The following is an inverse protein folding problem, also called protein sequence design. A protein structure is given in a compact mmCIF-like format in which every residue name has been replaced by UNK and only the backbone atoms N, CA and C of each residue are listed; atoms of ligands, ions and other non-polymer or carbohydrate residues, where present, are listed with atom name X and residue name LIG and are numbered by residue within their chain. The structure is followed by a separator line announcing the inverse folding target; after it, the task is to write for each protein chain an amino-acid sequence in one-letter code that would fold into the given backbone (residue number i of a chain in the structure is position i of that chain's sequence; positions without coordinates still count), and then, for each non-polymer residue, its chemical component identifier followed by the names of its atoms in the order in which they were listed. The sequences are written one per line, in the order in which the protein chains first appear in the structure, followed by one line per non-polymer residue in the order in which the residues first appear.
data_IF_297958529549
#
_entry.id   IF_297958529549
#
_cell.length_a   1.000
_cell.length_b   1.000
_cell.length_c   1.000
_cell.angle_alpha   90.00
_cell.angle_beta   90.00
_cell.angle_gamma   90.00
#
_symmetry.space_group_name_H-M   'P 1'
#
loop_
_entity.id
_entity.type
_entity.pdbx_description
1 polymer ?
#
# COMPACT_ATOMS: atom_id res chain seq x y z
N UNK A 1 -16.20 12.90 -4.24
CA UNK A 1 -16.18 13.99 -4.88
C UNK A 1 -15.25 14.34 -5.66
N UNK A 2 -13.67 14.05 -5.72
CA UNK A 2 -12.74 14.12 -7.00
C UNK A 2 -13.19 13.34 -8.19
N UNK A 3 -14.07 12.48 -8.46
CA UNK A 3 -14.42 11.83 -9.50
C UNK A 3 -14.92 12.21 -9.94
N UNK A 4 -16.11 13.15 -9.70
CA UNK A 4 -16.93 13.88 -10.67
C UNK A 4 -16.31 14.68 -11.59
N UNK A 5 -15.12 15.35 -11.37
CA UNK A 5 -14.18 16.28 -11.62
C UNK A 5 -13.48 16.47 -13.08
N UNK A 6 -13.22 14.66 -13.05
CA UNK A 6 -12.02 14.10 -14.14
C UNK A 6 -13.07 12.74 -14.54
N UNK A 7 -13.30 12.50 -15.85
CA UNK A 7 -13.74 12.06 -16.74
C UNK A 7 -12.84 10.97 -17.12
N UNK A 8 -11.73 11.46 -17.37
CA UNK A 8 -10.74 11.05 -18.32
C UNK A 8 -9.57 9.73 -17.47
N UNK A 9 -9.68 10.38 -15.64
CA UNK A 9 -8.89 10.25 -15.06
C UNK A 9 -9.28 10.23 -13.82
N UNK A 10 -9.86 8.66 -13.22
CA UNK A 10 -10.43 8.95 -11.66
C UNK A 10 -9.25 8.92 -10.52
N UNK A 11 -8.93 10.52 -10.36
CA UNK A 11 -8.49 10.55 -9.25
C UNK A 11 -8.17 10.28 -8.06
N UNK A 12 -9.66 10.02 -7.67
CA UNK A 12 -10.14 9.59 -6.11
C UNK A 12 -9.31 8.20 -5.96
N UNK A 13 -10.01 7.55 -6.42
CA UNK A 13 -9.64 5.73 -6.76
C UNK A 13 -7.99 5.91 -6.96
N UNK A 14 -7.57 6.43 -7.75
CA UNK A 14 -5.89 6.11 -7.81
C UNK A 14 -5.51 6.91 -6.41
N UNK A 15 -6.04 7.74 -5.88
CA UNK A 15 -5.67 8.37 -4.39
C UNK A 15 -5.72 7.71 -3.36
N UNK A 16 -6.76 7.27 -3.67
CA UNK A 16 -7.35 5.94 -1.97
C UNK A 16 -6.27 4.78 -2.38
N UNK A 17 -6.06 4.34 -3.75
CA UNK A 17 -5.18 3.34 -3.60
C UNK A 17 -3.77 3.41 -3.85
N UNK A 18 -3.31 4.42 -3.79
CA UNK A 18 -1.70 4.72 -3.55
C UNK A 18 -1.71 5.26 -2.21
N UNK A 19 -2.70 5.96 -1.29
CA UNK A 19 -2.49 6.47 -0.33
C UNK A 19 -2.70 5.14 0.29
N UNK A 20 -3.39 4.27 0.00
CA UNK A 20 -3.46 2.75 1.31
C UNK A 20 -2.26 1.79 1.17
N UNK A 21 -1.90 1.89 -0.33
CA UNK A 21 -0.37 1.37 -0.44
C UNK A 21 0.84 2.08 0.13
N UNK A 22 0.82 3.35 0.33
CA UNK A 22 1.82 3.94 1.22
C UNK A 22 1.85 3.43 2.60
N UNK A 23 0.60 3.61 3.34
CA UNK A 23 0.16 3.53 4.40
C UNK A 23 0.79 1.20 4.43
N UNK A 24 0.44 0.51 3.65
CA UNK A 24 0.25 -1.21 3.77
C UNK A 24 1.93 -1.07 4.00
N UNK A 25 2.66 -0.51 2.83
CA UNK A 25 4.45 -0.51 3.13
C UNK A 25 5.13 0.32 4.42
N UNK A 26 4.37 1.45 4.93
CA UNK A 26 4.52 1.66 6.03
C UNK A 26 4.54 0.64 7.10
N UNK A 27 3.32 0.17 7.52
CA UNK A 27 2.85 -0.49 8.52
C UNK A 27 3.46 -1.85 8.61
N UNK A 28 3.79 -2.32 7.31
CA UNK A 28 4.89 -3.84 7.01
C UNK A 28 5.71 -3.72 7.78
N UNK A 29 6.79 -2.65 7.14
CA UNK A 29 8.12 -2.12 7.86
C UNK A 29 8.45 -1.40 9.12
N UNK A 30 7.02 -1.66 9.61
CA UNK A 30 6.53 -1.22 11.36
C UNK A 30 7.36 -2.24 11.98
N UNK A 31 6.39 -3.69 11.44
CA UNK A 31 5.45 -4.84 11.89
C UNK A 31 6.80 -5.93 11.83
N UNK A 32 7.46 -5.59 10.37
CA UNK A 32 8.71 -6.48 10.36
C UNK A 32 10.08 -6.33 10.46
N UNK A 33 9.81 -4.75 10.84
CA UNK A 33 11.63 -4.20 10.52
C UNK A 33 12.34 -4.31 11.78
N UNK A 34 13.54 -4.58 11.61
CA UNK A 34 14.31 -5.26 12.50
C UNK A 34 14.69 -3.60 13.50
N UNK A 35 14.50 -3.13 15.23
CA UNK A 35 14.99 -2.57 16.11
C UNK A 35 16.59 -2.39 16.16
N UNK A 36 17.47 -3.01 15.87
CA UNK A 36 18.99 -3.60 15.61
C UNK A 36 19.03 -4.12 14.44
N UNK A 37 20.49 -3.69 14.55
CA UNK A 37 21.32 -4.41 13.43
C UNK A 37 21.81 -6.13 13.13
N UNK A 38 22.13 -5.82 14.38
CA UNK A 38 23.13 -7.61 15.23
C UNK A 38 21.38 -8.47 15.60
N UNK A 39 20.36 -7.84 16.05
CA UNK A 39 19.50 -8.60 16.70
C UNK A 39 17.99 -9.13 15.99
N UNK A 40 17.53 -9.97 15.85
CA UNK A 40 16.12 -10.32 15.03
C UNK A 40 15.13 -9.85 15.92
N UNK A 41 15.10 -8.64 16.56
CA UNK A 41 14.31 -8.62 17.60
C UNK A 41 12.82 -7.65 16.14
N UNK A 42 12.15 -7.50 15.99
CA UNK A 42 11.20 -6.60 15.49
C UNK A 42 10.99 -5.58 16.02
N UNK A 43 10.48 -4.21 15.49
CA UNK A 43 10.53 -3.12 16.12
C UNK A 43 9.21 -2.74 17.26
N UNK A 44 7.84 -4.23 16.78
CA UNK A 44 6.88 -4.22 17.67
C UNK A 44 7.37 -5.77 17.48
N UNK A 45 7.88 -5.99 19.19
CA UNK A 45 7.78 -6.64 20.05
C UNK A 45 6.50 -6.92 20.87
N UNK A 46 5.39 -6.35 20.76
CA UNK A 46 4.24 -6.85 21.54
C UNK A 46 3.17 -7.80 21.28
N UNK A 47 2.62 -8.39 21.40
CA UNK A 47 1.61 -9.36 21.05
C UNK A 47 0.24 -8.03 20.55
N UNK A 48 0.19 -7.36 21.51
CA UNK A 48 -1.39 -6.49 20.77
C UNK A 48 -1.06 -5.33 20.10
N UNK A 49 0.50 -5.09 19.84
CA UNK A 49 0.59 -3.92 18.89
C UNK A 49 0.55 -4.63 17.54
N UNK A 50 1.15 -5.69 17.45
CA UNK A 50 1.46 -6.69 16.15
C UNK A 50 -0.10 -6.76 15.65
N UNK A 51 -1.16 -7.21 16.47
CA UNK A 51 -2.57 -7.37 16.16
C UNK A 51 -3.14 -6.42 15.31
N UNK A 52 -2.81 -5.15 16.25
CA UNK A 52 -3.24 -3.43 15.99
C UNK A 52 -2.68 -3.27 14.26
N UNK A 53 -1.54 -3.90 14.50
CA UNK A 53 -0.83 -3.56 13.04
C UNK A 53 -0.90 -4.40 11.40
N UNK A 54 -1.35 -5.65 12.15
CA UNK A 54 -2.40 -6.44 11.16
C UNK A 54 -3.62 -5.84 10.89
N UNK A 55 -4.19 -5.68 12.07
CA UNK A 55 -5.34 -4.91 11.43
C UNK A 55 -5.43 -3.90 10.72
N UNK A 56 -4.56 -2.93 10.70
CA UNK A 56 -4.70 -1.41 10.37
C UNK A 56 -4.46 -2.02 8.68
N UNK A 57 -3.23 -3.18 8.58
CA UNK A 57 -2.99 -3.44 6.94
C UNK A 57 -4.25 -4.16 6.60
N UNK A 58 -4.87 -5.32 6.89
CA UNK A 58 -5.85 -5.85 6.55
C UNK A 58 -7.33 -5.01 6.63
N UNK A 59 -7.46 -4.59 7.70
CA UNK A 59 -8.71 -3.82 7.56
C UNK A 59 -8.79 -2.96 7.13
N UNK A 60 -8.14 -1.63 7.82
CA UNK A 60 -8.53 -0.20 7.15
C UNK A 60 -7.70 0.30 5.75
N UNK A 61 -6.12 -0.35 5.40
CA UNK A 61 -6.40 -0.27 4.35
C UNK A 61 -6.81 -0.83 2.99
N UNK A 62 -7.62 -2.00 3.94
CA UNK A 62 -8.67 -3.15 2.42
C UNK A 62 -9.84 -2.19 2.54
N UNK A 63 -10.71 -1.60 3.44
CA UNK A 63 -11.50 -0.37 3.05
C UNK A 63 -11.16 1.09 2.57
N UNK A 64 -10.10 0.74 2.30
CA UNK A 64 -9.53 2.61 1.68
C UNK A 64 -8.98 1.93 0.66
N UNK A 65 -8.54 1.04 0.23
CA UNK A 65 -8.37 0.56 -0.69
C UNK A 65 -9.42 0.27 -1.88
N UNK A 66 -9.66 -0.18 -3.11
CA UNK A 66 -10.91 -0.38 -4.23
C UNK A 66 -10.61 -0.99 -5.22
N UNK A 67 -10.16 -2.28 -5.68
CA UNK A 67 -10.61 -3.28 -6.94
C UNK A 67 -11.77 -2.92 -8.30
N UNK A 68 -12.73 -3.12 -6.98
CA UNK A 68 -14.32 -2.96 -8.01
C UNK A 68 -14.30 -1.48 -8.57
N UNK A 69 -14.40 -0.59 -7.62
CA UNK A 69 -14.61 0.81 -8.44
C UNK A 69 -13.16 1.08 -9.28
N UNK A 70 -11.91 0.11 -9.26
CA UNK A 70 -10.55 0.81 -10.07
C UNK A 70 -11.28 -0.14 -11.50
N UNK A 71 -11.89 -0.85 -11.14
CA UNK A 71 -11.63 -2.02 -12.43
C UNK A 71 -13.18 -1.35 -13.18
N UNK A 72 -14.43 -1.24 -12.41
CA UNK A 72 -15.42 -0.09 -13.16
C UNK A 72 -14.87 0.60 -14.05
N UNK A 73 -14.61 1.73 -13.07
CA UNK A 73 -13.85 3.03 -13.77
C UNK A 73 -12.83 2.40 -15.14
N UNK A 74 -11.94 1.98 -15.21
CA UNK A 74 -11.41 1.61 -16.13
C UNK A 74 -11.88 0.85 -17.54
N UNK A 75 -13.19 0.26 -17.37
CA UNK A 75 -13.88 -0.13 -18.46
C UNK A 75 -14.72 0.86 -18.93
N UNK A 76 -14.78 1.92 -18.57
CA UNK A 76 -15.51 2.83 -19.00
C UNK A 76 -14.05 4.44 -19.44
N UNK A 77 -13.54 3.92 -19.37
CA UNK A 77 -12.55 5.05 -20.25
C UNK A 77 -12.36 4.08 -21.58
N UNK A 78 -11.87 4.67 -22.91
CA UNK A 78 -11.52 4.28 -23.78
C UNK A 78 -10.58 3.25 -23.67
N UNK A 79 -9.97 2.52 -24.52
CA UNK A 79 -8.51 1.20 -24.64
C UNK A 79 -7.29 2.23 -24.17
N UNK A 80 -7.50 2.93 -24.71
CA UNK A 80 -5.33 3.56 -24.46
C UNK A 80 -6.07 4.32 -22.90
N UNK A 81 -6.83 5.24 -22.68
CA UNK A 81 -6.20 5.73 -21.41
C UNK A 81 -7.27 4.89 -19.82
N UNK A 82 -7.69 3.79 -20.49
CA UNK A 82 -8.05 2.71 -19.44
C UNK A 82 -6.24 1.82 -18.94
N UNK A 83 -5.63 1.78 -20.32
CA UNK A 83 -4.32 0.70 -20.44
C UNK A 83 -3.29 2.38 -19.24
N UNK A 84 -3.54 3.20 -19.76
CA UNK A 84 -2.89 4.37 -18.71
C UNK A 84 -3.11 4.55 -17.37
N UNK A 85 -4.73 4.63 -17.11
CA UNK A 85 -4.91 4.33 -15.78
C UNK A 85 -4.63 3.47 -15.08
N UNK A 86 -4.39 2.30 -15.74
CA UNK A 86 -4.09 1.10 -14.96
C UNK A 86 -2.61 0.61 -14.67
N UNK A 87 -2.00 0.83 -16.60
CA UNK A 87 -0.17 0.98 -15.64
C UNK A 87 0.31 1.97 -14.94
N UNK A 88 -0.42 3.44 -14.83
CA UNK A 88 0.15 4.44 -14.09
C UNK A 88 0.00 4.57 -12.34
N UNK A 89 -1.17 3.90 -12.22
CA UNK A 89 -1.54 3.21 -10.67
C UNK A 89 -1.12 2.47 -10.34
N UNK A 90 -0.72 1.05 -11.03
CA UNK A 90 0.34 -0.10 -10.44
C UNK A 90 1.42 0.49 -10.27
N UNK A 91 2.01 0.65 -11.44
CA UNK A 91 3.34 1.63 -11.51
C UNK A 91 4.03 2.28 -10.33
N UNK A 92 2.77 3.37 -9.37
CA UNK A 92 2.88 4.52 -8.68
C UNK A 92 2.83 3.31 -7.40
N UNK A 93 1.89 2.61 -7.09
CA UNK A 93 1.44 1.62 -6.01
C UNK A 93 2.88 1.01 -5.68
N UNK A 94 3.56 0.78 -7.05
CA UNK A 94 4.73 -0.25 -6.70
C UNK A 94 6.08 0.76 -6.93
N UNK A 95 5.94 1.57 -6.71
CA UNK A 95 7.70 2.77 -6.90
C UNK A 95 7.60 2.88 -5.40
N UNK A 96 6.12 2.86 -4.60
CA UNK A 96 6.30 3.69 -3.18
C UNK A 96 6.39 2.21 -2.37
N UNK A 97 5.93 0.94 -2.76
CA UNK A 97 6.47 -0.12 -2.04
C UNK A 97 8.02 -0.54 -1.80
N UNK A 98 8.57 -0.15 -3.15
CA UNK A 98 9.79 -0.26 -2.98
C UNK A 98 10.71 1.15 -2.58
N UNK A 99 10.06 2.29 -2.42
CA UNK A 99 10.44 2.88 -1.73
C UNK A 99 10.77 2.87 -0.59
N UNK A 100 9.63 2.75 -0.03
CA UNK A 100 9.07 2.75 1.58
C UNK A 100 9.69 1.16 1.84
N UNK A 101 9.13 0.14 2.05
CA UNK A 101 9.56 -1.68 2.61
C UNK A 101 10.79 -1.67 2.03
N UNK A 102 10.97 -2.11 0.33
CA UNK A 102 12.10 -2.39 -0.42
C UNK A 102 13.11 -1.23 -0.19
N UNK A 103 13.23 0.09 0.50
CA UNK A 103 14.69 0.59 0.44
C UNK A 103 14.92 -0.09 2.02
N UNK A 104 14.04 -0.62 2.91
CA UNK A 104 14.17 -0.46 4.46
C UNK A 104 14.75 -2.33 4.10
N UNK A 105 14.32 -3.14 3.81
CA UNK A 105 14.74 -4.62 3.42
C UNK A 105 16.25 -4.69 2.40
N UNK A 106 16.30 -4.12 1.74
CA UNK A 106 17.75 -4.25 1.36
C UNK A 106 19.00 -3.27 2.27
N UNK A 107 18.54 -2.51 3.26
CA UNK A 107 19.18 -1.64 4.06
C UNK A 107 19.39 -2.76 5.41
N UNK A 108 18.69 -3.54 6.23
CA UNK A 108 18.67 -3.62 7.60
C UNK A 108 17.74 -5.24 7.57
N UNK A 109 17.30 -5.36 6.58
CA UNK A 109 16.32 -6.77 6.42
C UNK A 109 15.28 -7.14 7.28
N UNK A 110 14.49 -7.83 6.52
CA UNK A 110 13.17 -8.33 7.38
C UNK A 110 13.12 -9.17 8.52
N UNK A 111 12.64 -9.16 9.13
CA UNK A 111 12.47 -10.44 10.57
C UNK A 111 10.77 -10.88 10.68
N UNK A 112 10.90 -12.00 10.49
CA UNK A 112 9.21 -11.92 11.08
C UNK A 112 8.26 -11.09 12.34
N UNK A 113 7.26 -11.27 11.96
CA UNK A 113 6.56 -10.65 13.29
C UNK A 113 6.30 -11.58 14.12
N UNK A 114 6.08 -11.08 15.56
CA UNK A 114 5.83 -11.47 16.55
C UNK A 114 4.38 -11.07 16.76
N UNK A 115 3.61 -12.29 15.87
CA UNK A 115 2.10 -12.42 16.04
C UNK A 115 1.87 -13.65 15.89
#
# INVERSE_FOLDING_TARGET
MFNKTNKKFPLGTFLANVFATLLIGIFTMVQRGKKHFSTDVPIVNSLNSCHIVSALISGFCGTLSTISTFINEGYKLSFINMLIYYTVSIAISYCLLVITLGSYAWTRGLTNPIC
#
